data_IF_459619183798
#
_entry.id   IF_459619183798
#
_cell.length_a   1.000
_cell.length_b   1.000
_cell.length_c   1.000
_cell.angle_alpha   90.00
_cell.angle_beta   90.00
_cell.angle_gamma   90.00
#
_symmetry.space_group_name_H-M   'P 1'
#
loop_
_entity.id
_entity.type
_entity.pdbx_description
1 polymer ?
#
# COMPACT_ATOMS: atom_id res chain seq x y z
N UNK A 1 12.48 73.69 4.38
CA UNK A 1 12.66 72.43 4.24
C UNK A 1 11.14 71.86 3.59
N UNK A 2 11.93 70.46 2.74
CA UNK A 2 11.03 70.15 1.47
C UNK A 2 9.94 69.43 1.78
N UNK A 3 8.63 69.51 1.06
CA UNK A 3 7.67 69.12 1.08
C UNK A 3 7.16 68.43 -0.11
N UNK A 4 8.48 67.40 -0.10
CA UNK A 4 8.31 66.96 -1.53
C UNK A 4 8.33 65.41 -1.38
N UNK A 5 8.61 64.65 -0.52
CA UNK A 5 9.26 62.98 -0.10
C UNK A 5 7.72 62.05 0.20
N UNK A 6 6.48 62.80 0.60
CA UNK A 6 5.16 62.17 0.68
C UNK A 6 4.69 61.99 -0.79
N UNK A 7 4.81 61.53 -1.42
CA UNK A 7 3.68 61.59 -2.72
C UNK A 7 3.87 60.23 -3.60
N UNK A 8 5.14 59.25 -2.92
CA UNK A 8 6.07 58.63 -3.75
C UNK A 8 5.42 56.92 -3.18
N UNK A 9 4.59 56.86 -2.03
CA UNK A 9 4.21 55.98 -1.58
C UNK A 9 3.04 54.94 -1.47
N UNK A 10 2.06 55.78 -1.93
CA UNK A 10 0.80 54.81 -2.81
C UNK A 10 0.84 54.27 -4.32
N UNK A 11 1.44 54.57 -5.20
CA UNK A 11 1.74 53.67 -6.13
C UNK A 11 2.62 52.66 -6.55
N UNK A 12 3.69 52.43 -5.24
CA UNK A 12 4.12 51.13 -5.06
C UNK A 12 3.26 49.82 -4.60
N UNK A 13 2.11 50.36 -3.64
CA UNK A 13 1.69 49.36 -2.74
C UNK A 13 0.07 48.83 -3.90
N UNK A 14 0.35 49.40 -5.35
CA UNK A 14 -0.69 48.30 -6.30
C UNK A 14 0.01 47.77 -7.34
N UNK A 15 1.31 47.36 -7.22
CA UNK A 15 1.66 46.42 -8.06
C UNK A 15 1.99 45.51 -7.49
N UNK A 16 1.94 45.10 -6.59
CA UNK A 16 1.81 43.52 -5.72
C UNK A 16 0.29 42.89 -5.44
N UNK A 17 -0.85 43.54 -6.37
CA UNK A 17 -2.09 42.86 -6.18
C UNK A 17 -1.55 41.74 -7.75
N UNK A 18 -1.05 41.22 -8.02
CA UNK A 18 -0.25 39.93 -8.83
C UNK A 18 -1.43 39.15 -8.16
N UNK A 19 -2.70 38.88 -9.23
CA UNK A 19 -3.94 37.99 -8.55
C UNK A 19 -3.15 36.41 -9.57
N UNK A 20 -2.60 36.00 -8.42
CA UNK A 20 -2.46 34.42 -7.96
C UNK A 20 -3.90 33.61 -9.20
N UNK A 21 -4.11 33.85 -9.91
CA UNK A 21 -4.59 33.03 -10.83
C UNK A 21 -4.24 31.89 -10.22
N UNK A 22 -4.81 30.63 -9.15
CA UNK A 22 -4.76 29.17 -8.82
C UNK A 22 -5.02 28.69 -9.72
N UNK A 23 -3.59 27.93 -9.85
CA UNK A 23 -3.36 27.19 -11.50
C UNK A 23 -4.50 26.26 -11.23
N UNK A 24 -5.30 26.01 -11.57
CA UNK A 24 -5.91 25.12 -11.87
C UNK A 24 -5.58 23.63 -12.59
N UNK A 25 -4.92 23.04 -11.24
CA UNK A 25 -4.51 21.55 -11.12
C UNK A 25 -5.49 20.71 -12.41
N UNK A 26 -5.07 20.42 -13.02
CA UNK A 26 -5.95 19.16 -13.77
C UNK A 26 -5.83 17.70 -13.27
N UNK A 27 -6.87 17.39 -12.78
CA UNK A 27 -6.76 15.75 -12.41
C UNK A 27 -7.75 14.47 -12.96
N UNK A 28 -7.84 13.56 -12.44
CA UNK A 28 -8.77 13.09 -12.97
C UNK A 28 -8.65 11.42 -12.68
N UNK A 29 -9.97 10.40 -12.63
CA UNK A 29 -9.65 9.20 -12.20
C UNK A 29 -8.46 8.47 -13.17
N UNK A 30 -7.98 7.19 -13.35
CA UNK A 30 -7.69 6.60 -14.06
C UNK A 30 -7.47 4.87 -13.32
N UNK A 31 -7.50 3.88 -14.07
CA UNK A 31 -7.20 2.40 -13.38
C UNK A 31 -8.15 1.53 -13.70
N UNK A 32 -9.44 1.60 -12.32
CA UNK A 32 -11.02 1.15 -12.81
C UNK A 32 -11.57 1.77 -13.08
N UNK A 33 -12.42 1.22 -13.84
CA UNK A 33 -13.84 1.79 -14.39
C UNK A 33 -15.34 1.26 -13.33
N UNK A 34 -15.83 1.80 -12.43
CA UNK A 34 -17.23 1.73 -11.82
C UNK A 34 -18.18 1.86 -11.97
N UNK A 35 -18.35 2.39 -13.48
CA UNK A 35 -19.56 2.32 -14.25
C UNK A 35 -19.69 0.75 -14.79
N UNK A 36 -18.42 -0.02 -15.51
CA UNK A 36 -18.49 -1.58 -15.47
C UNK A 36 -18.82 -2.43 -14.62
N UNK A 37 -18.28 -2.12 -13.40
CA UNK A 37 -18.76 -2.63 -12.30
C UNK A 37 -20.27 -2.66 -12.03
N UNK A 38 -20.94 -1.59 -11.44
CA UNK A 38 -22.38 -1.23 -11.66
C UNK A 38 -22.92 -1.45 -12.95
N UNK A 39 -22.88 -1.70 -14.09
CA UNK A 39 -23.42 -2.35 -15.33
C UNK A 39 -23.44 -3.59 -15.28
N UNK A 40 -22.45 -4.53 -14.58
CA UNK A 40 -22.66 -5.81 -14.43
C UNK A 40 -23.91 -6.23 -12.82
N UNK A 41 -23.41 -5.56 -11.71
CA UNK A 41 -24.27 -5.18 -10.65
C UNK A 41 -25.66 -5.25 -10.73
N UNK A 42 -25.68 -4.52 -11.67
CA UNK A 42 -27.20 -3.93 -11.67
C UNK A 42 -27.95 -4.57 -12.71
N UNK A 43 -27.36 -5.38 -13.91
CA UNK A 43 -27.82 -6.25 -15.09
C UNK A 43 -28.89 -7.10 -14.09
N UNK A 44 -30.26 -7.21 -14.22
CA UNK A 44 -31.26 -8.02 -13.97
C UNK A 44 -31.13 -9.19 -14.72
N UNK A 45 -31.08 -8.63 -16.64
CA UNK A 45 -31.38 -9.70 -17.18
C UNK A 45 -30.42 -9.58 -18.20
N UNK A 46 -28.87 -10.66 -17.74
CA UNK A 46 -28.25 -10.60 -19.14
C UNK A 46 -28.64 -11.04 -20.51
N UNK A 47 -28.13 -10.52 -21.66
CA UNK A 47 -28.19 -10.51 -22.76
C UNK A 47 -27.84 -12.51 -23.28
N UNK A 48 -28.68 -12.36 -24.34
CA UNK A 48 -28.33 -13.78 -24.73
C UNK A 48 -26.94 -14.84 -25.09
N UNK A 49 -26.05 -15.54 -24.72
CA UNK A 49 -24.08 -15.54 -24.93
C UNK A 49 -24.95 -15.66 -26.54
N UNK A 50 -23.81 -15.01 -27.07
CA UNK A 50 -23.43 -15.30 -28.68
C UNK A 50 -22.35 -16.60 -28.74
N UNK A 51 -21.93 -16.63 -28.11
CA UNK A 51 -20.72 -17.91 -27.75
C UNK A 51 -20.66 -18.60 -26.41
N UNK A 52 -20.26 -19.85 -26.81
CA UNK A 52 -20.54 -20.49 -25.53
C UNK A 52 -18.63 -21.39 -25.68
N UNK A 53 -18.03 -21.48 -23.88
CA UNK A 53 -16.48 -21.91 -24.00
C UNK A 53 -17.09 -22.33 -22.72
N UNK A 54 -15.85 -23.74 -22.96
CA UNK A 54 -15.95 -24.58 -21.74
C UNK A 54 -14.31 -24.82 -21.58
N UNK A 55 -14.05 -24.66 -20.01
CA UNK A 55 -12.80 -24.41 -19.94
C UNK A 55 -12.95 -25.35 -18.46
N UNK A 56 -12.15 -26.34 -17.93
CA UNK A 56 -12.31 -26.80 -16.54
C UNK A 56 -11.91 -25.85 -15.58
N UNK A 57 -11.39 -24.61 -15.64
CA UNK A 57 -11.10 -23.89 -14.28
C UNK A 57 -11.46 -22.28 -15.23
N UNK A 58 -12.67 -21.55 -14.67
CA UNK A 58 -12.44 -20.66 -14.78
C UNK A 58 -12.16 -19.75 -13.53
N UNK A 59 -11.12 -18.17 -13.67
CA UNK A 59 -11.03 -17.42 -13.08
C UNK A 59 -11.62 -15.80 -13.60
N UNK A 60 -12.35 -15.72 -12.41
CA UNK A 60 -13.18 -14.09 -12.83
C UNK A 60 -12.20 -13.22 -11.78
N UNK A 61 -11.80 -12.45 -12.88
CA UNK A 61 -11.00 -10.99 -12.50
C UNK A 61 -9.36 -11.29 -12.77
N UNK A 62 -8.85 -10.73 -13.48
CA UNK A 62 -6.90 -10.41 -13.54
C UNK A 62 -6.44 -9.58 -12.98
N UNK A 63 -7.26 -9.22 -11.63
CA UNK A 63 -6.08 -9.01 -10.61
C UNK A 63 -4.72 -9.80 -10.04
N UNK A 64 -4.45 -9.08 -9.50
CA UNK A 64 -3.07 -10.30 -8.99
C UNK A 64 -3.51 -11.82 -8.35
N UNK A 65 -4.54 -11.56 -7.51
CA UNK A 65 -5.25 -12.54 -7.00
C UNK A 65 -5.48 -13.88 -8.62
N UNK A 66 -6.40 -13.25 -9.33
CA UNK A 66 -6.59 -13.97 -10.45
C UNK A 66 -5.46 -14.11 -11.52
N UNK A 67 -4.17 -13.37 -11.32
CA UNK A 67 -3.01 -13.90 -12.36
C UNK A 67 -2.28 -14.80 -11.44
N UNK A 68 -2.31 -14.91 -10.05
CA UNK A 68 -1.68 -15.78 -9.36
C UNK A 68 -2.30 -16.94 -9.22
N UNK A 69 -3.27 -17.03 -10.02
CA UNK A 69 -4.08 -18.54 -9.75
C UNK A 69 -3.60 -19.32 -11.24
N UNK A 70 -4.04 -18.41 -11.76
CA UNK A 70 -3.73 -19.00 -13.74
C UNK A 70 -1.87 -18.97 -13.56
N UNK A 71 -1.31 -18.41 -12.78
CA UNK A 71 0.10 -18.92 -12.43
C UNK A 71 0.61 -20.30 -11.88
N UNK A 72 -0.39 -20.15 -11.25
CA UNK A 72 -0.38 -21.45 -10.45
C UNK A 72 -0.95 -22.66 -10.85
N UNK A 73 -2.23 -22.56 -11.71
CA UNK A 73 -2.50 -23.84 -12.65
C UNK A 73 -1.52 -24.29 -13.39
N UNK A 74 -0.84 -23.07 -14.05
CA UNK A 74 0.31 -23.51 -15.38
C UNK A 74 1.39 -23.99 -14.83
N UNK A 75 1.59 -23.87 -13.72
CA UNK A 75 2.89 -24.65 -13.07
C UNK A 75 2.89 -25.64 -12.35
N UNK A 76 1.32 -26.56 -12.61
CA UNK A 76 1.04 -27.89 -12.36
C UNK A 76 0.31 -28.45 -13.21
N UNK A 77 0.84 -27.87 -14.97
CA UNK A 77 0.24 -28.40 -15.86
C UNK A 77 -1.21 -28.66 -16.20
N UNK A 78 -2.05 -28.06 -15.59
CA UNK A 78 -2.91 -27.30 -15.99
C UNK A 78 -3.55 -25.86 -16.88
N UNK A 79 -3.62 -26.77 -18.16
CA UNK A 79 -3.36 -25.41 -19.23
C UNK A 79 -5.35 -24.71 -19.65
N UNK A 80 -5.83 -25.80 -19.31
CA UNK A 80 -7.84 -25.71 -19.81
C UNK A 80 -8.06 -24.62 -18.62
N UNK A 81 -7.97 -23.56 -18.94
CA UNK A 81 -8.40 -22.44 -18.09
C UNK A 81 -8.92 -21.23 -18.60
N UNK A 82 -9.79 -20.57 -18.18
CA UNK A 82 -10.02 -19.12 -18.85
C UNK A 82 -10.15 -17.97 -18.18
N UNK A 83 -9.35 -17.23 -17.97
CA UNK A 83 -9.54 -15.96 -17.05
C UNK A 83 -10.45 -14.59 -18.08
N UNK A 84 -10.95 -13.87 -17.36
CA UNK A 84 -12.14 -12.93 -17.44
C UNK A 84 -11.71 -12.20 -16.80
N UNK A 85 -11.62 -10.31 -17.88
CA UNK A 85 -10.77 -9.78 -17.20
C UNK A 85 -11.99 -8.45 -17.71
N UNK A 86 -12.84 -7.54 -16.60
CA UNK A 86 -13.79 -6.47 -16.96
C UNK A 86 -13.41 -5.04 -17.31
N UNK A 87 -12.02 -5.25 -17.44
CA UNK A 87 -11.52 -3.87 -17.38
C UNK A 87 -10.51 -4.38 -18.78
N UNK A 88 -9.94 -3.22 -19.62
CA UNK A 88 -9.33 -3.30 -21.26
C UNK A 88 -8.13 -4.01 -20.55
N UNK A 89 -7.20 -4.15 -19.50
CA UNK A 89 -6.26 -5.14 -19.28
C UNK A 89 -6.11 -5.49 -17.80
N UNK A 90 -5.53 -6.58 -17.46
CA UNK A 90 -5.42 -7.38 -16.40
C UNK A 90 -4.02 -6.49 -15.51
N UNK A 91 -4.23 -6.63 -14.45
CA UNK A 91 -3.11 -6.06 -13.21
C UNK A 91 -4.19 -5.73 -12.10
N UNK A 92 -5.51 -5.38 -12.22
CA UNK A 92 -5.97 -4.39 -11.49
C UNK A 92 -5.07 -3.30 -10.85
N UNK A 93 -5.33 -3.60 -9.36
CA UNK A 93 -4.84 -2.26 -8.64
C UNK A 93 -3.23 -2.10 -9.03
N UNK A 94 -2.58 -3.39 -8.94
CA UNK A 94 -1.07 -3.31 -9.52
C UNK A 94 -0.69 -3.24 -11.14
N UNK A 95 -1.85 -2.69 -11.92
CA UNK A 95 -1.75 -2.34 -12.93
C UNK A 95 -0.47 -1.10 -13.54
N UNK A 96 0.27 -1.33 -14.58
CA UNK A 96 0.65 -0.49 -14.74
C UNK A 96 -0.40 0.85 -16.14
N UNK A 97 0.49 1.61 -16.30
CA UNK A 97 0.33 2.91 -16.87
C UNK A 97 1.54 3.51 -17.28
N UNK A 98 1.07 5.04 -18.00
CA UNK A 98 2.12 6.22 -18.31
C UNK A 98 1.26 7.59 -17.97
N UNK A 99 2.49 8.12 -17.38
CA UNK A 99 1.81 9.48 -17.00
C UNK A 99 3.20 10.22 -17.71
N UNK A 100 2.74 11.03 -19.12
CA UNK A 100 3.64 12.09 -19.85
C UNK A 100 4.94 11.08 -20.33
N UNK A 101 4.43 10.17 -20.93
CA UNK A 101 5.68 9.22 -21.54
C UNK A 101 5.80 8.32 -20.27
N UNK A 102 6.11 8.07 -19.17
CA UNK A 102 6.74 7.58 -18.06
C UNK A 102 5.97 6.51 -17.43
N UNK A 103 6.88 6.01 -17.83
CA UNK A 103 6.01 4.18 -17.14
C UNK A 103 5.98 4.45 -15.60
N UNK A 104 4.42 4.34 -15.39
CA UNK A 104 4.10 3.95 -13.53
C UNK A 104 3.21 3.14 -13.24
N UNK A 105 3.06 2.56 -11.87
CA UNK A 105 2.27 1.92 -11.13
C UNK A 105 0.91 2.52 -11.37
N UNK A 106 -0.53 2.19 -11.61
CA UNK A 106 -1.39 3.25 -11.34
C UNK A 106 -2.19 3.10 -9.86
N UNK A 107 -2.08 1.99 -9.32
CA UNK A 107 -2.31 2.34 -7.64
C UNK A 107 -1.24 1.54 -6.87
N UNK A 108 -1.61 0.13 -6.49
CA UNK A 108 -0.45 -0.35 -5.60
C UNK A 108 1.14 -0.39 -6.67
N UNK A 109 2.34 0.40 -5.68
CA UNK A 109 3.41 0.75 -6.52
C UNK A 109 4.43 0.21 -5.54
N UNK A 110 4.14 -0.87 -4.74
CA UNK A 110 5.20 -1.49 -3.64
C UNK A 110 5.19 -2.81 -3.03
N UNK A 111 6.23 -3.78 -3.20
CA UNK A 111 5.91 -5.02 -2.42
C UNK A 111 6.69 -4.88 -1.13
N UNK A 112 6.74 -5.06 -0.48
CA UNK A 112 7.63 -5.56 0.80
C UNK A 112 8.52 -6.72 0.18
N UNK A 113 10.22 -6.68 0.91
CA UNK A 113 10.98 -7.87 0.07
C UNK A 113 10.51 -8.82 0.83
N UNK A 114 10.20 -9.66 0.29
CA UNK A 114 9.38 -10.93 0.90
C UNK A 114 10.28 -12.00 1.55
N UNK A 115 9.56 -12.58 3.25
CA UNK A 115 10.06 -12.89 4.21
C UNK A 115 10.27 -14.63 3.45
N UNK A 116 10.79 -15.43 4.20
CA UNK A 116 11.19 -16.76 4.06
C UNK A 116 10.37 -17.73 3.18
N UNK A 117 9.12 -17.24 4.44
CA UNK A 117 7.56 -18.24 4.24
C UNK A 117 6.71 -17.60 2.99
N UNK A 118 7.44 -16.38 2.46
CA UNK A 118 6.62 -16.27 0.68
C UNK A 118 6.92 -16.71 -0.24
N UNK A 119 7.49 -17.98 -0.30
CA UNK A 119 7.93 -18.78 -1.16
C UNK A 119 7.09 -18.76 -2.83
N UNK A 120 6.03 -18.36 -3.25
CA UNK A 120 5.88 -17.94 -4.60
C UNK A 120 6.01 -16.79 -4.65
N UNK A 121 6.24 -15.89 -4.17
CA UNK A 121 6.69 -14.34 -4.17
C UNK A 121 8.14 -14.68 -4.74
N UNK A 122 8.47 -15.03 -3.96
CA UNK A 122 10.18 -14.99 -4.22
C UNK A 122 10.44 -16.27 -4.79
N UNK A 123 9.93 -16.84 -5.76
CA UNK A 123 9.92 -17.50 -6.88
C UNK A 123 9.42 -16.71 -8.16
N UNK A 124 8.53 -16.03 -8.10
CA UNK A 124 8.29 -15.23 -8.86
C UNK A 124 9.00 -14.14 -9.28
N UNK A 125 9.55 -13.77 -8.77
CA UNK A 125 11.31 -12.19 -8.37
C UNK A 125 12.07 -13.04 -8.77
N UNK A 126 12.69 -14.34 -8.84
CA UNK A 126 13.48 -15.09 -9.48
C UNK A 126 12.98 -14.97 -11.12
N UNK A 127 11.67 -15.61 -11.10
CA UNK A 127 11.54 -15.68 -12.89
C UNK A 127 11.22 -14.07 -13.41
N UNK A 128 11.14 -13.19 -13.09
CA UNK A 128 11.64 -11.89 -13.23
C UNK A 128 12.48 -11.48 -13.13
N UNK A 129 13.71 -11.87 -12.71
CA UNK A 129 15.22 -11.12 -12.31
C UNK A 129 15.73 -10.34 -11.42
N UNK A 130 14.54 -10.28 -10.65
CA UNK A 130 14.54 -9.24 -9.70
C UNK A 130 14.63 -9.99 -8.46
N UNK A 131 15.33 -11.04 -8.19
CA UNK A 131 15.82 -11.84 -7.37
C UNK A 131 17.02 -12.32 -7.77
N UNK A 132 18.36 -12.73 -7.42
CA UNK A 132 18.94 -13.57 -7.97
C UNK A 132 20.09 -14.04 -6.57
N UNK A 133 20.61 -15.21 -6.85
CA UNK A 133 21.59 -15.62 -5.75
C UNK A 133 23.09 -15.43 -5.99
N UNK A 134 23.66 -14.56 -5.87
CA UNK A 134 24.93 -13.91 -5.71
C UNK A 134 26.07 -14.83 -4.49
N UNK A 135 27.07 -15.32 -4.75
CA UNK A 135 27.81 -15.70 -3.39
C UNK A 135 26.96 -16.58 -2.60
N UNK A 136 26.18 -17.25 -2.45
CA UNK A 136 25.24 -17.71 -1.83
C UNK A 136 24.41 -17.27 -0.70
N UNK A 137 24.15 -15.57 -1.01
CA UNK A 137 23.13 -14.83 -0.66
C UNK A 137 22.41 -14.22 -1.83
N UNK A 138 21.03 -14.07 -1.37
CA UNK A 138 19.80 -13.39 -2.08
C UNK A 138 20.07 -12.48 -2.38
N UNK A 139 20.18 -11.59 -3.34
CA UNK A 139 20.42 -9.89 -3.78
C UNK A 139 19.33 -9.88 -4.62
N UNK A 140 18.42 -9.04 -4.52
CA UNK A 140 17.36 -7.90 -4.98
C UNK A 140 18.03 -7.05 -6.00
N UNK A 141 17.26 -6.74 -7.14
CA UNK A 141 17.92 -5.87 -7.87
C UNK A 141 17.80 -4.26 -7.51
N UNK A 142 18.49 -3.79 -7.27
CA UNK A 142 18.59 -2.34 -6.32
C UNK A 142 17.80 -1.14 -7.14
N UNK A 143 17.39 -1.22 -8.12
CA UNK A 143 16.66 -0.06 -9.37
C UNK A 143 15.41 -0.31 -8.93
N UNK A 144 14.97 -1.67 -8.30
CA UNK A 144 13.52 -2.08 -8.08
C UNK A 144 13.64 -1.46 -6.19
N UNK A 145 14.69 -1.43 -5.81
CA UNK A 145 14.47 -1.62 -4.30
C UNK A 145 14.33 0.27 -3.84
N UNK A 146 12.62 0.17 -2.88
CA UNK A 146 13.00 1.21 -2.61
C UNK A 146 13.89 1.69 -1.34
N UNK A 147 14.63 3.29 -1.58
CA UNK A 147 15.37 3.76 -1.05
C UNK A 147 15.22 3.40 0.90
N UNK A 148 16.13 3.28 1.55
CA UNK A 148 15.57 3.73 3.07
C UNK A 148 16.99 4.59 4.18
N UNK A 149 16.10 5.34 4.51
CA UNK A 149 15.00 5.67 4.58
C UNK A 149 14.52 6.58 3.92
N UNK A 150 12.76 6.53 4.13
CA UNK A 150 11.87 7.26 2.66
C UNK A 150 10.85 7.52 3.85
N UNK A 151 10.11 7.48 4.92
CA UNK A 151 9.45 7.81 5.65
C UNK A 151 10.39 8.67 6.61
N UNK A 152 9.22 9.80 6.43
CA UNK A 152 10.02 11.19 7.30
C UNK A 152 8.64 11.74 7.47
N UNK A 153 8.90 12.13 8.84
CA UNK A 153 7.46 12.94 9.35
C UNK A 153 7.88 14.20 9.71
N UNK A 154 6.92 15.69 9.57
CA UNK A 154 7.13 16.67 9.82
C UNK A 154 6.26 16.74 10.79
N UNK A 155 6.80 17.45 11.95
CA UNK A 155 5.89 17.45 13.14
C UNK A 155 6.49 18.35 14.35
N UNK A 156 5.68 19.07 14.98
CA UNK A 156 6.02 20.43 15.87
C UNK A 156 6.82 20.93 14.87
N UNK A 157 6.99 21.35 13.96
CA UNK A 157 7.82 22.15 13.28
C UNK A 157 9.29 21.31 12.59
N UNK A 158 9.64 20.56 12.96
CA UNK A 158 10.57 19.50 13.02
C UNK A 158 10.15 18.23 11.66
N UNK A 159 11.41 18.28 10.77
CA UNK A 159 11.55 16.99 10.75
C UNK A 159 12.50 15.90 10.88
N UNK A 160 11.31 14.57 11.63
CA UNK A 160 12.03 13.38 11.65
C UNK A 160 12.09 12.35 10.55
N UNK A 161 13.05 11.48 11.19
CA UNK A 161 13.03 9.79 10.34
C UNK A 161 11.80 8.94 11.12
N UNK A 162 11.20 8.20 9.88
CA UNK A 162 9.61 7.57 10.31
C UNK A 162 8.40 7.92 10.85
N UNK A 163 7.75 7.52 11.26
CA UNK A 163 6.11 7.97 10.86
C UNK A 163 5.71 8.11 12.14
N UNK A 164 6.68 7.40 13.40
CA UNK A 164 5.93 7.67 14.61
C UNK A 164 7.11 8.80 14.98
N UNK A 165 6.13 9.59 15.93
CA UNK A 165 6.72 11.02 16.66
C UNK A 165 7.81 10.17 17.63
N UNK A 166 8.77 10.75 17.67
CA UNK A 166 10.14 11.00 18.69
C UNK A 166 10.86 11.77 19.23
N UNK A 167 10.41 13.21 18.28
CA UNK A 167 10.77 14.34 18.85
C UNK A 167 9.45 14.98 19.36
N UNK A 168 9.28 16.25 20.24
CA UNK A 168 8.77 17.00 20.93
C UNK A 168 7.29 16.41 22.07
N UNK A 169 7.50 15.14 22.30
CA UNK A 169 6.76 14.19 22.81
C UNK A 169 6.80 14.36 24.43
N UNK A 170 6.43 13.54 24.87
CA UNK A 170 6.81 13.51 26.32
C UNK A 170 7.01 12.36 26.74
N UNK A 171 7.71 12.10 28.12
CA UNK A 171 8.51 10.87 28.08
C UNK A 171 7.07 9.17 28.60
N UNK A 172 5.80 10.29 29.18
CA UNK A 172 4.98 9.04 29.14
C UNK A 172 4.53 8.25 27.59
N UNK A 173 4.61 8.97 27.00
CA UNK A 173 4.24 8.60 25.35
C UNK A 173 5.65 8.04 24.88
N UNK A 174 6.77 8.50 24.99
CA UNK A 174 7.54 7.32 24.66
C UNK A 174 7.89 5.71 25.79
N UNK A 175 7.38 5.69 26.63
CA UNK A 175 7.25 4.33 27.93
C UNK A 175 5.85 3.83 27.49
N UNK A 176 5.06 4.42 26.41
CA UNK A 176 4.22 3.70 25.52
C UNK A 176 4.73 3.03 24.17
N UNK A 177 5.11 3.79 23.66
CA UNK A 177 6.26 2.79 22.39
C UNK A 177 6.96 1.80 23.29
N UNK A 178 7.89 2.07 23.72
CA UNK A 178 8.97 1.04 24.79
C UNK A 178 7.58 -0.42 25.05
N UNK A 179 6.29 -0.20 26.23
CA UNK A 179 6.04 -0.98 26.02
C UNK A 179 4.83 -2.19 25.08
N UNK A 180 3.99 -1.15 23.88
CA UNK A 180 4.09 -2.11 22.77
C UNK A 180 5.40 -2.57 22.10
N UNK A 181 6.24 -1.92 21.97
CA UNK A 181 7.53 -2.98 21.28
C UNK A 181 8.05 -4.30 22.33
N UNK A 182 7.90 -3.98 23.76
CA UNK A 182 8.35 -5.12 24.69
C UNK A 182 6.77 -6.23 24.34
N UNK A 183 5.57 -5.87 24.30
CA UNK A 183 4.33 -6.33 24.26
C UNK A 183 4.35 -7.63 22.69
N UNK A 184 4.79 -6.25 21.57
CA UNK A 184 5.08 -7.44 20.36
C UNK A 184 6.49 -8.67 20.66
N UNK A 185 7.46 -7.90 21.14
CA UNK A 185 8.66 -8.80 20.96
C UNK A 185 8.31 -10.25 21.87
N UNK A 186 7.16 -9.83 23.10
CA UNK A 186 7.04 -11.30 23.77
C UNK A 186 5.89 -12.22 23.09
N UNK A 187 5.00 -11.83 22.26
CA UNK A 187 4.25 -12.31 21.34
C UNK A 187 5.02 -12.69 20.23
N UNK A 188 5.43 -12.43 19.88
CA UNK A 188 6.74 -13.05 18.74
C UNK A 188 7.81 -14.76 19.35
N UNK A 189 8.21 -14.56 20.96
CA UNK A 189 8.57 -15.71 21.12
C UNK A 189 7.63 -16.11 21.47
N UNK A 190 6.22 -15.75 22.09
CA UNK A 190 5.22 -17.55 21.97
C UNK A 190 4.95 -18.00 20.95
N UNK A 191 4.48 -17.43 20.02
CA UNK A 191 3.92 -17.87 18.77
C UNK A 191 4.65 -17.30 17.15
N UNK A 192 4.83 -18.05 16.55
CA UNK A 192 5.52 -17.39 14.92
C UNK A 192 4.20 -16.82 14.43
N UNK A 193 4.82 -15.29 13.77
CA UNK A 193 3.96 -15.04 12.62
C UNK A 193 4.62 -15.13 11.47
N UNK A 194 3.85 -15.17 10.37
CA UNK A 194 4.65 -15.51 9.12
C UNK A 194 3.41 -14.40 8.17
N UNK A 195 4.24 -14.12 7.41
CA UNK A 195 2.94 -13.56 5.71
C UNK A 195 3.78 -14.67 4.68
N UNK A 196 2.80 -15.26 4.25
CA UNK A 196 1.48 -15.33 4.71
C UNK A 196 1.13 -15.86 5.63
N UNK A 197 -0.29 -15.24 6.45
CA UNK A 197 -0.16 -16.17 7.80
C UNK A 197 -0.91 -17.85 8.03
N UNK A 198 -1.24 -18.53 6.64
CA UNK A 198 -1.29 -20.07 6.52
C UNK A 198 -0.11 -20.46 6.44
N UNK A 199 0.95 -19.71 6.69
CA UNK A 199 2.09 -20.59 6.69
C UNK A 199 2.60 -20.99 8.27
N UNK A 200 2.09 -20.01 9.02
CA UNK A 200 2.72 -20.32 10.43
C UNK A 200 1.63 -21.23 11.33
N UNK A 201 1.62 -21.88 12.35
CA UNK A 201 0.89 -22.76 12.90
C UNK A 201 -0.16 -22.12 13.88
N UNK A 202 -1.62 -22.27 13.81
CA UNK A 202 -2.62 -21.40 14.54
C UNK A 202 -2.74 -22.04 15.62
N UNK A 203 -1.74 -21.48 16.73
CA UNK A 203 -1.89 -21.47 18.07
C UNK A 203 -2.42 -20.98 19.12
N UNK A 204 -2.89 -21.21 20.70
CA UNK A 204 -3.82 -21.20 21.49
C UNK A 204 -3.64 -19.10 21.45
N UNK A 205 -2.23 -18.47 21.10
CA UNK A 205 -1.95 -17.38 21.22
C UNK A 205 -2.08 -16.51 20.21
N UNK A 206 -2.45 -16.96 18.82
CA UNK A 206 -3.35 -16.53 17.61
C UNK A 206 -4.88 -16.69 18.12
N UNK A 207 -5.23 -17.66 18.78
CA UNK A 207 -6.42 -17.74 18.78
C UNK A 207 -6.89 -16.73 19.62
N UNK A 208 -6.02 -16.19 20.82
CA UNK A 208 -6.35 -15.24 21.42
C UNK A 208 -6.25 -13.72 21.25
N UNK A 209 -5.59 -13.87 20.02
CA UNK A 209 -5.48 -12.85 19.09
C UNK A 209 -6.98 -11.85 18.34
N UNK A 210 -7.32 -13.44 17.76
CA UNK A 210 -8.12 -13.42 16.29
C UNK A 210 -9.50 -13.14 16.92
N UNK A 211 -9.57 -13.31 18.57
CA UNK A 211 -10.96 -13.51 18.98
C UNK A 211 -11.03 -12.25 19.51
N UNK A 212 -10.00 -10.99 19.36
CA UNK A 212 -10.16 -9.50 19.77
C UNK A 212 -10.09 -8.73 18.71
N UNK A 213 -10.66 -7.62 18.75
CA UNK A 213 -9.98 -6.17 18.01
C UNK A 213 -8.97 -6.03 17.98
N UNK A 214 -8.05 -5.09 17.01
CA UNK A 214 -6.97 -4.62 17.75
C UNK A 214 -6.90 -3.39 18.87
N UNK A 215 -8.08 -2.39 18.50
CA UNK A 215 -8.52 -1.45 19.46
C UNK A 215 -8.55 -2.35 20.85
N UNK A 216 -9.37 -2.88 20.76
CA UNK A 216 -9.68 -3.83 21.92
C UNK A 216 -8.37 -3.77 22.88
N UNK A 217 -7.58 -4.98 22.48
CA UNK A 217 -6.24 -5.22 22.59
C UNK A 217 -5.34 -4.08 22.97
N UNK A 218 -5.45 -3.19 22.24
CA UNK A 218 -4.52 -1.76 22.71
C UNK A 218 -5.31 -1.52 24.27
N UNK A 219 -6.36 -1.18 24.39
CA UNK A 219 -7.31 -0.99 25.70
C UNK A 219 -6.88 -1.71 26.67
N UNK A 220 -6.81 -2.84 26.98
CA UNK A 220 -6.56 -4.17 27.51
C UNK A 220 -5.34 -4.02 28.13
N UNK A 221 -4.47 -3.38 27.16
CA UNK A 221 -2.94 -3.45 27.89
C UNK A 221 -2.90 -1.83 27.91
N UNK A 222 -3.48 -0.92 28.01
CA UNK A 222 -3.50 0.57 28.86
C UNK A 222 -1.97 0.82 27.39
N UNK A 223 -2.22 1.03 26.38
CA UNK A 223 -1.63 1.56 25.55
C UNK A 223 -2.50 2.45 24.64
N UNK A 224 -3.01 3.61 25.25
CA UNK A 224 -3.62 4.70 25.23
C UNK A 224 -3.30 6.38 24.23
N UNK A 225 -1.88 6.27 24.51
CA UNK A 225 -1.26 7.47 24.01
C UNK A 225 -1.85 7.61 22.31
N UNK A 226 -2.05 8.56 21.93
CA UNK A 226 -2.87 9.18 20.65
C UNK A 226 -2.28 9.40 19.45
N UNK A 227 -0.59 9.59 19.62
CA UNK A 227 0.58 9.72 19.34
C UNK A 227 1.20 7.55 18.63
N UNK A 228 0.66 7.12 19.54
CA UNK A 228 0.71 5.30 18.94
C UNK A 228 -0.31 5.12 18.59
N UNK A 229 -1.46 5.26 19.02
CA UNK A 229 -2.29 5.05 18.27
C UNK A 229 -3.11 5.60 16.92
N UNK A 230 -2.57 6.73 16.16
CA UNK A 230 -2.16 6.90 14.97
C UNK A 230 -1.64 6.41 13.99
N UNK A 231 -0.24 5.96 14.81
CA UNK A 231 1.20 5.10 14.19
C UNK A 231 0.30 4.11 13.73
N UNK A 232 -0.36 3.24 15.01
CA UNK A 232 -0.81 1.57 14.59
C UNK A 232 -2.20 1.93 13.43
N UNK A 233 -2.61 2.94 13.90
CA UNK A 233 -3.91 2.75 12.55
C UNK A 233 -3.50 3.22 11.46
N UNK A 234 -2.63 3.99 11.27
CA UNK A 234 -1.98 4.05 10.05
C UNK A 234 -1.22 2.91 9.20
N UNK A 235 -0.65 2.10 9.94
CA UNK A 235 -0.23 0.69 9.80
C UNK A 235 -1.05 -0.43 9.49
N UNK A 236 -1.91 -0.12 10.06
CA UNK A 236 -3.27 -1.32 10.08
C UNK A 236 -3.95 -0.53 8.64
N UNK A 237 -3.98 0.67 7.70
CA UNK A 237 -4.63 0.85 6.87
C UNK A 237 -3.94 0.28 5.25
N UNK A 238 -2.93 -0.27 5.18
CA UNK A 238 -2.08 -0.77 3.93
C UNK A 238 -2.64 -1.85 3.54
N UNK A 239 -3.43 -1.98 2.81
CA UNK A 239 -4.03 -2.55 1.44
C UNK A 239 -4.18 -3.51 1.02
#
# INVERSE_FOLDING_TARGET
MQRRAFLGLPAAALALGGCEQAASIRGGFTGTNDQRGHALRDMHQPPAPQTTHQAQVLIAGGGVAGLAAARALRLRGIDDFALLELEDGAGGNSRAGEVKGIPCPLGAHYLPVPGDDAHEVQDLLEELGLRQRKAGRWVYDERHLCHSPQERLFFEGAWQEGLLPVHGVGPDTLAQYQRFAQRVAQLQQQARFSMPAARAPFTPTHQALDAVTFAHWLNTENLTDPHLRWYLDYCCRDD
#
